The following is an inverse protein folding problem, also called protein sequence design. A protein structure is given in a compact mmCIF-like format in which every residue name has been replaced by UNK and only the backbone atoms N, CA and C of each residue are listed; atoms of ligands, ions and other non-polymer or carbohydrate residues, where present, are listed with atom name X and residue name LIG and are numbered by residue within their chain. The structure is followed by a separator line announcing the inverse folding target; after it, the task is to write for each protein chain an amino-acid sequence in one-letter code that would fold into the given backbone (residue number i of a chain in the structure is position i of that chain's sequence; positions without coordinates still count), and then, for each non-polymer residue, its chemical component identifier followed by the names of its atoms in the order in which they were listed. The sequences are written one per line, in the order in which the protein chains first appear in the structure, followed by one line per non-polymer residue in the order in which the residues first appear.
data_IF_430892894436
#
_entry.id   IF_430892894436
#
_cell.length_a   1.000
_cell.length_b   1.000
_cell.length_c   1.000
_cell.angle_alpha   90.00
_cell.angle_beta   90.00
_cell.angle_gamma   90.00
#
_symmetry.space_group_name_H-M   'P 1'
#
loop_
_entity.id
_entity.type
_entity.pdbx_description
1 polymer ?
#
# COMPACT_ATOMS: atom_id res chain seq x y z
N UNK A 1 -42.34 0.00 17.00
CA UNK A 1 -42.31 0.41 16.00
C UNK A 1 -40.92 0.56 15.02
N UNK A 2 -39.87 -0.49 14.95
CA UNK A 2 -39.02 -0.66 15.05
C UNK A 2 -38.32 -0.93 13.00
N UNK A 3 -37.90 0.15 12.97
CA UNK A 3 -38.10 0.83 11.33
C UNK A 3 -36.27 -0.42 11.07
N UNK A 4 -36.74 -1.40 10.11
CA UNK A 4 -35.84 -2.52 9.68
C UNK A 4 -35.11 -0.70 8.26
N UNK A 5 -33.71 -0.50 8.75
CA UNK A 5 -32.98 -0.01 7.74
C UNK A 5 -32.79 -1.32 6.74
N UNK A 6 -33.07 -1.16 5.48
CA UNK A 6 -32.63 -2.19 4.89
C UNK A 6 -31.70 -1.61 4.14
N UNK A 7 -30.52 -2.24 4.56
CA UNK A 7 -29.28 -2.64 3.77
C UNK A 7 -29.60 -2.50 2.36
N UNK A 8 -29.59 -1.34 1.33
CA UNK A 8 -30.03 -1.28 0.10
C UNK A 8 -28.34 -2.10 -0.28
N UNK A 9 -28.18 -2.89 -0.80
CA UNK A 9 -27.16 -3.34 -1.76
C UNK A 9 -26.93 -2.22 -2.77
N UNK A 10 -25.44 -1.58 -2.21
CA UNK A 10 -24.64 -0.55 -3.14
C UNK A 10 -24.48 -1.37 -4.65
N UNK A 11 -25.40 -0.95 -5.83
CA UNK A 11 -25.42 -1.51 -6.91
C UNK A 11 -24.06 -0.49 -7.35
N UNK A 12 -22.89 -1.56 -8.01
CA UNK A 12 -21.46 -0.93 -8.50
C UNK A 12 -21.91 -0.63 -9.58
N UNK A 13 -21.80 0.31 -10.46
CA UNK A 13 -22.38 0.49 -11.94
C UNK A 13 -21.61 -0.09 -12.86
N UNK A 14 -21.45 -0.95 -13.63
CA UNK A 14 -21.05 -1.38 -14.91
C UNK A 14 -19.78 -0.38 -15.24
N UNK A 15 -20.32 0.92 -15.34
CA UNK A 15 -19.80 2.28 -16.06
C UNK A 15 -19.54 3.26 -15.18
N UNK A 16 -18.74 3.15 -14.22
CA UNK A 16 -18.25 4.04 -12.87
C UNK A 16 -17.76 5.49 -13.86
N UNK A 17 -17.89 6.37 -12.53
CA UNK A 17 -17.23 7.89 -13.20
C UNK A 17 -16.16 7.38 -12.75
N UNK A 18 -15.06 8.52 -13.21
CA UNK A 18 -13.67 8.50 -12.78
C UNK A 18 -13.31 8.68 -11.28
N UNK A 19 -12.48 8.04 -11.10
CA UNK A 19 -12.44 7.75 -9.07
C UNK A 19 -11.58 8.97 -8.85
N UNK A 20 -11.85 9.24 -7.44
CA UNK A 20 -11.70 9.92 -6.98
C UNK A 20 -10.25 9.81 -6.17
N UNK A 21 -10.26 8.87 -6.07
CA UNK A 21 -8.85 8.06 -5.96
C UNK A 21 -7.76 7.30 -6.45
N UNK A 22 -6.76 7.73 -6.53
CA UNK A 22 -5.70 7.28 -7.67
C UNK A 22 -4.15 6.69 -7.19
N UNK A 23 -3.68 5.67 -7.15
CA UNK A 23 -2.47 5.37 -6.82
C UNK A 23 -1.58 4.99 -8.01
N UNK A 24 0.25 6.29 -7.75
CA UNK A 24 1.03 6.74 -8.67
C UNK A 24 2.05 5.79 -8.28
N UNK A 25 2.39 4.48 -8.98
CA UNK A 25 4.20 4.35 -9.05
C UNK A 25 4.88 5.47 -9.84
N UNK A 26 5.60 5.50 -9.27
CA UNK A 26 6.66 6.93 -10.20
C UNK A 26 7.87 6.10 -10.27
N UNK A 27 8.36 5.01 -9.43
CA UNK A 27 9.39 4.80 -9.63
C UNK A 27 9.44 2.89 -9.86
N UNK A 28 10.03 2.55 -10.59
CA UNK A 28 9.68 0.88 -11.05
C UNK A 28 10.65 -0.02 -10.24
N UNK A 29 11.47 0.79 -9.25
CA UNK A 29 12.60 -0.26 -8.58
C UNK A 29 12.65 -0.04 -6.89
N UNK A 30 13.42 -0.33 -6.61
CA UNK A 30 13.84 -0.14 -4.57
C UNK A 30 14.85 -0.40 -4.39
N UNK A 31 15.51 0.57 -3.61
CA UNK A 31 16.78 0.37 -3.35
C UNK A 31 17.04 -0.98 -1.86
N UNK A 32 15.72 -1.87 -1.64
CA UNK A 32 15.75 -2.67 -1.00
C UNK A 32 15.08 -4.42 -1.66
N UNK A 33 15.54 -5.19 -1.00
CA UNK A 33 15.28 -6.07 -1.15
C UNK A 33 14.06 -7.00 -0.01
N UNK A 34 13.33 -6.49 0.18
CA UNK A 34 12.13 -6.86 1.36
C UNK A 34 11.82 -8.53 0.78
N UNK A 35 11.52 -9.76 1.50
CA UNK A 35 11.33 -10.75 1.40
C UNK A 35 9.82 -11.09 1.41
N UNK A 36 9.03 -10.03 2.08
CA UNK A 36 7.42 -10.34 1.16
C UNK A 36 7.57 -9.52 -0.06
N UNK A 37 8.32 -8.67 -0.69
CA UNK A 37 7.91 -7.87 -1.80
C UNK A 37 7.77 -8.44 -3.02
N UNK A 38 7.14 -8.15 -3.73
CA UNK A 38 7.18 -8.94 -5.39
C UNK A 38 7.89 -8.51 -6.39
N UNK A 39 8.37 -7.19 -5.95
CA UNK A 39 9.16 -6.33 -6.43
C UNK A 39 10.67 -6.61 -7.41
N UNK A 40 11.15 -7.92 -6.41
CA UNK A 40 12.56 -8.57 -7.46
C UNK A 40 11.54 -9.66 -8.71
N UNK A 41 10.51 -10.11 -8.61
CA UNK A 41 9.91 -10.95 -9.78
C UNK A 41 9.18 -10.44 -10.85
N UNK A 42 8.88 -8.92 -10.20
CA UNK A 42 8.59 -8.48 -11.80
C UNK A 42 9.38 -8.52 -13.11
N UNK A 43 8.14 -8.35 -14.34
CA UNK A 43 8.92 -8.39 -15.45
C UNK A 43 8.86 -7.29 -16.40
N UNK A 44 8.04 -6.50 -15.77
CA UNK A 44 7.95 -5.01 -17.04
C UNK A 44 8.49 -3.91 -16.79
N UNK A 45 10.29 -4.55 -15.56
CA UNK A 45 10.97 -3.83 -15.64
C UNK A 45 12.45 -4.26 -15.02
N UNK A 46 13.48 -4.20 -15.47
CA UNK A 46 14.70 -4.93 -14.38
C UNK A 46 14.39 -4.53 -12.84
N UNK A 47 14.47 -5.52 -11.99
CA UNK A 47 14.55 -4.79 -10.78
C UNK A 47 15.79 -4.81 -10.35
N UNK A 48 17.05 -4.98 -11.12
CA UNK A 48 18.34 -4.41 -10.78
C UNK A 48 18.85 -3.72 -12.33
N UNK A 49 18.40 -3.44 -13.35
CA UNK A 49 18.41 -2.57 -14.36
C UNK A 49 19.06 -0.83 -14.05
N UNK A 50 18.61 0.07 -15.22
CA UNK A 50 18.65 1.25 -15.01
C UNK A 50 17.62 1.65 -14.55
N UNK A 51 17.87 2.50 -13.82
CA UNK A 51 16.38 3.71 -13.35
C UNK A 51 15.33 3.59 -13.93
N UNK A 52 14.31 3.48 -13.86
CA UNK A 52 13.12 3.57 -14.62
C UNK A 52 12.15 4.14 -13.75
N UNK A 53 12.24 5.61 -14.29
CA UNK A 53 11.22 6.57 -13.45
C UNK A 53 9.71 7.32 -14.68
N UNK A 54 8.70 7.21 -13.97
CA UNK A 54 7.77 7.97 -14.43
C UNK A 54 8.04 9.38 -14.62
N UNK A 55 8.14 10.20 -15.77
CA UNK A 55 8.28 11.28 -16.30
C UNK A 55 7.73 12.66 -15.58
N UNK A 56 8.00 13.70 -14.98
CA UNK A 56 7.16 14.03 -14.64
C UNK A 56 6.05 14.72 -15.19
N UNK A 57 6.16 15.34 -16.86
CA UNK A 57 5.50 15.57 -17.85
C UNK A 57 4.74 14.47 -18.10
N UNK A 58 4.95 13.10 -18.11
CA UNK A 58 3.93 12.67 -17.84
C UNK A 58 2.98 12.60 -16.78
N UNK A 59 3.64 12.61 -15.52
CA UNK A 59 2.52 12.74 -14.47
C UNK A 59 1.89 13.85 -14.16
N UNK A 60 2.15 14.76 -14.75
CA UNK A 60 1.45 15.75 -15.00
C UNK A 60 -0.20 15.90 -15.55
N UNK A 61 0.31 15.71 -16.97
CA UNK A 61 -0.46 15.46 -17.95
C UNK A 61 -1.74 13.81 -17.47
N UNK A 62 -0.96 13.02 -16.50
CA UNK A 62 -1.92 11.96 -16.10
C UNK A 62 -2.95 12.31 -14.88
N UNK A 63 -2.49 13.31 -14.26
CA UNK A 63 -3.20 14.27 -13.64
C UNK A 63 -4.54 15.05 -13.92
N UNK A 64 -4.00 15.54 -14.89
CA UNK A 64 -5.06 16.94 -15.59
C UNK A 64 -6.59 15.95 -15.73
N UNK A 65 -6.28 14.20 -16.13
CA UNK A 65 -7.36 13.68 -16.89
C UNK A 65 -8.24 13.01 -15.96
N UNK A 66 -7.94 13.31 -14.28
CA UNK A 66 -9.10 12.97 -13.47
C UNK A 66 -9.42 14.45 -12.97
N UNK A 67 -10.55 14.77 -13.67
CA UNK A 67 -11.01 16.10 -12.97
C UNK A 67 -11.60 15.91 -11.68
N UNK A 68 -11.84 14.78 -11.09
CA UNK A 68 -12.88 14.90 -9.62
C UNK A 68 -11.92 14.35 -8.85
N UNK A 69 -10.25 14.24 -8.98
CA UNK A 69 -9.60 13.34 -7.83
C UNK A 69 -9.02 14.26 -7.03
N UNK A 70 -8.93 13.83 -5.58
CA UNK A 70 -8.90 14.30 -4.64
C UNK A 70 -7.99 13.76 -3.42
N UNK A 71 -7.59 12.57 -3.64
CA UNK A 71 -6.39 11.78 -2.89
C UNK A 71 -5.84 11.10 -4.17
N UNK A 72 -4.19 11.56 -4.23
CA UNK A 72 -3.65 11.31 -4.72
C UNK A 72 -2.48 10.25 -3.42
N UNK A 73 -2.39 8.57 -3.97
CA UNK A 73 -1.14 8.38 -3.25
C UNK A 73 -0.25 7.97 -4.68
N UNK A 74 1.25 8.05 -3.80
CA UNK A 74 2.62 8.27 -4.79
C UNK A 74 3.16 7.28 -4.15
N UNK A 75 2.54 5.81 -4.40
CA UNK A 75 3.69 4.26 -4.47
C UNK A 75 3.28 3.21 -5.03
N UNK A 76 4.28 2.42 -5.32
CA UNK A 76 3.44 1.19 -5.96
C UNK A 76 5.31 0.23 -4.65
N UNK A 77 5.41 -0.50 -6.17
CA UNK A 77 6.35 -1.89 -5.57
C UNK A 77 7.73 -0.93 -5.08
N UNK A 78 8.22 0.00 -5.65
CA UNK A 78 9.42 0.81 -5.80
C UNK A 78 9.34 1.75 -4.48
N UNK A 79 10.50 2.61 -4.49
CA UNK A 79 10.81 3.35 -2.91
C UNK A 79 10.45 4.44 -3.93
N UNK A 80 9.19 5.37 -3.59
CA UNK A 80 9.18 6.93 -4.33
C UNK A 80 10.41 7.36 -4.27
N UNK A 81 11.24 7.89 -3.32
CA UNK A 81 11.82 8.69 -2.83
C UNK A 81 13.31 8.30 -3.69
N UNK A 82 13.34 7.43 -4.21
CA UNK A 82 14.57 7.07 -5.15
C UNK A 82 14.37 8.24 -6.52
N UNK A 83 13.21 8.12 -6.71
CA UNK A 83 12.75 9.35 -8.15
C UNK A 83 13.24 10.53 -7.88
N UNK A 84 14.13 11.43 -8.21
CA UNK A 84 14.71 12.72 -8.44
C UNK A 84 13.89 13.78 -8.28
N UNK A 85 12.62 13.92 -8.86
CA UNK A 85 11.69 14.91 -8.69
C UNK A 85 10.56 14.63 -7.72
N UNK A 86 10.51 13.66 -6.70
CA UNK A 86 9.61 13.12 -5.77
C UNK A 86 9.04 14.20 -5.10
N UNK A 87 9.72 15.03 -4.82
CA UNK A 87 8.64 16.55 -3.76
C UNK A 87 8.36 17.14 -4.68
N UNK A 88 8.80 17.37 -5.58
CA UNK A 88 8.18 18.46 -7.08
C UNK A 88 6.68 17.46 -7.68
N UNK A 89 6.80 16.25 -7.71
CA UNK A 89 5.77 15.70 -7.80
C UNK A 89 4.55 16.21 -7.04
N UNK A 90 4.99 15.65 -5.69
CA UNK A 90 4.39 16.16 -4.43
C UNK A 90 3.99 17.50 -4.53
N UNK A 91 4.52 18.33 -4.71
CA UNK A 91 4.16 19.72 -4.32
C UNK A 91 2.97 20.25 -5.76
N UNK A 92 3.47 19.66 -6.92
CA UNK A 92 2.54 19.59 -8.03
C UNK A 92 1.18 19.47 -7.65
N UNK A 93 0.99 18.24 -7.34
CA UNK A 93 -0.48 17.43 -6.26
C UNK A 93 -1.00 18.33 -5.44
N UNK A 94 -0.25 18.85 -4.74
CA UNK A 94 -0.42 19.51 -3.80
C UNK A 94 -1.20 20.95 -3.56
N UNK A 95 -0.38 21.35 -5.05
CA UNK A 95 -0.69 22.84 -5.59
C UNK A 95 -2.43 22.56 -6.21
N UNK A 96 -2.44 21.56 -6.99
CA UNK A 96 -3.96 21.54 -7.26
C UNK A 96 -5.14 21.17 -6.25
N UNK A 97 -4.88 21.20 -5.03
CA UNK A 97 -5.25 21.03 -3.89
C UNK A 97 -5.81 19.44 -3.37
N UNK A 98 -5.08 18.79 -4.15
CA UNK A 98 -5.23 17.14 -3.91
C UNK A 98 -4.68 16.77 -2.44
N UNK A 99 -4.74 15.92 -1.99
CA UNK A 99 -4.55 15.36 -0.02
C UNK A 99 -3.15 13.80 -1.00
N UNK A 100 -1.74 14.40 -1.01
CA UNK A 100 -1.26 13.83 -1.50
C UNK A 100 -0.50 12.57 -0.34
N UNK A 101 -0.11 11.69 -0.42
CA UNK A 101 0.23 10.31 0.59
C UNK A 101 0.80 9.29 -0.03
N UNK A 102 1.78 8.91 1.07
CA UNK A 102 3.11 8.51 0.40
C UNK A 102 3.51 6.75 1.34
N UNK A 103 4.14 6.08 0.75
CA UNK A 103 4.76 5.04 1.84
C UNK A 103 6.53 5.61 1.67
N UNK A 104 7.20 5.13 2.60
CA UNK A 104 8.38 4.46 2.46
C UNK A 104 9.33 4.19 3.07
N UNK A 105 10.68 3.55 3.14
CA UNK A 105 11.39 2.41 3.77
C UNK A 105 12.16 3.69 4.13
N UNK A 106 12.37 5.20 4.42
CA UNK A 106 13.01 5.72 4.83
C UNK A 106 14.64 5.67 4.98
N UNK A 107 15.20 4.70 4.47
CA UNK A 107 16.73 4.30 4.22
C UNK A 107 17.39 5.78 3.38
N UNK A 108 16.81 6.30 2.47
CA UNK A 108 17.27 7.31 1.77
C UNK A 108 16.76 8.68 2.15
N UNK A 109 16.31 9.16 3.19
CA UNK A 109 15.97 10.23 3.82
C UNK A 109 17.37 10.66 4.02
N UNK A 110 17.28 12.17 4.22
CA UNK A 110 18.27 13.30 4.90
C UNK A 110 17.25 14.20 5.41
N UNK A 111 18.32 15.33 6.11
CA UNK A 111 17.95 16.36 6.65
C UNK A 111 17.33 16.72 5.75
N UNK A 112 18.07 17.57 4.20
CA UNK A 112 17.57 17.95 2.88
C UNK A 112 16.29 17.60 2.28
N UNK A 113 16.24 16.51 2.40
CA UNK A 113 14.66 15.36 2.34
C UNK A 113 13.39 15.60 3.01
N UNK A 114 13.76 15.55 4.76
CA UNK A 114 12.84 16.23 5.31
C UNK A 114 12.63 17.51 5.35
N UNK A 115 13.20 18.42 4.79
CA UNK A 115 12.56 19.77 4.83
C UNK A 115 12.28 20.19 3.85
N UNK A 116 12.43 19.05 2.41
CA UNK A 116 12.06 19.26 1.20
C UNK A 116 10.16 19.05 1.31
N UNK A 117 10.37 17.52 2.13
CA UNK A 117 8.78 16.75 2.53
C UNK A 117 8.01 17.88 2.90
N UNK A 118 8.39 18.43 3.78
CA UNK A 118 7.38 19.72 4.61
C UNK A 118 7.04 21.03 3.58
N UNK A 119 8.13 20.78 2.83
CA UNK A 119 7.89 22.30 1.49
C UNK A 119 6.82 21.68 0.58
N UNK A 120 6.97 20.45 0.85
CA UNK A 120 6.01 19.84 -0.70
C UNK A 120 4.93 20.25 -0.61
N UNK A 121 3.93 19.81 0.55
CA UNK A 121 2.60 19.82 0.88
C UNK A 121 2.35 18.77 1.20
N UNK A 122 3.66 17.43 1.55
CA UNK A 122 2.70 16.41 1.19
C UNK A 122 1.68 15.81 2.76
N UNK A 123 1.07 15.45 2.82
CA UNK A 123 -0.74 15.11 3.75
C UNK A 123 -0.37 14.12 4.98
N UNK A 124 0.54 12.87 4.23
CA UNK A 124 0.52 11.72 5.02
C UNK A 124 1.57 10.77 4.61
N UNK A 125 2.69 10.69 5.45
CA UNK A 125 3.81 9.64 5.00
C UNK A 125 3.90 8.43 6.01
N UNK A 126 3.42 7.27 5.39
CA UNK A 126 4.04 6.05 5.98
C UNK A 126 4.98 5.33 5.83
N UNK A 127 5.42 4.97 7.19
CA UNK A 127 7.01 4.57 7.50
C UNK A 127 6.86 3.02 7.45
N UNK A 128 7.43 2.32 6.68
CA UNK A 128 7.46 0.88 6.78
C UNK A 128 8.00 0.15 7.69
N UNK A 129 7.69 0.00 8.79
CA UNK A 129 8.62 -0.51 10.49
C UNK A 129 7.90 -1.76 10.14
N UNK A 130 8.52 -2.95 10.00
CA UNK A 130 8.20 -4.65 10.41
C UNK A 130 8.39 -4.99 11.62
N UNK A 131 9.47 -4.11 12.64
CA UNK A 131 9.62 -4.90 13.73
C UNK A 131 10.80 -3.24 14.50
N UNK A 132 10.33 -3.81 15.89
CA UNK A 132 11.57 -2.73 16.75
C UNK A 132 12.22 -3.29 16.98
N UNK A 133 12.59 -4.70 17.10
CA UNK A 133 13.90 -5.46 17.04
C UNK A 133 14.84 -5.18 15.66
N UNK A 134 16.36 -4.91 15.89
CA UNK A 134 16.97 -4.71 14.73
C UNK A 134 17.02 -5.80 14.05
N UNK A 135 17.40 -6.95 14.36
CA UNK A 135 17.74 -8.26 13.43
C UNK A 135 16.57 -8.75 12.51
N UNK A 136 15.61 -8.86 13.63
CA UNK A 136 14.09 -9.48 12.45
C UNK A 136 13.66 -8.39 11.43
N UNK A 137 13.70 -7.00 11.86
CA UNK A 137 13.66 -6.09 10.77
C UNK A 137 14.72 -5.99 9.30
N UNK A 138 15.76 -6.07 10.12
CA UNK A 138 17.12 -6.20 8.53
C UNK A 138 16.67 -7.58 7.94
N UNK A 139 16.19 -8.73 8.88
CA UNK A 139 15.96 -9.52 8.27
C UNK A 139 14.86 -9.67 7.23
N UNK A 140 13.67 -9.23 7.29
CA UNK A 140 12.33 -8.67 6.33
C UNK A 140 12.83 -7.93 5.31
N UNK A 141 13.62 -6.93 6.10
CA UNK A 141 13.61 -5.82 4.97
C UNK A 141 15.41 -5.96 4.44
N UNK A 142 15.53 -6.67 3.91
CA UNK A 142 16.90 -6.98 3.38
C UNK A 142 17.22 -6.19 2.81
N UNK A 143 18.60 -5.56 3.12
CA UNK A 143 19.36 -4.19 2.83
C UNK A 143 19.24 -2.99 3.24
N UNK A 144 18.48 -3.17 4.05
CA UNK A 144 17.39 -1.45 5.33
C UNK A 144 18.93 -2.14 6.36
N UNK A 145 19.18 -1.41 7.20
CA UNK A 145 19.76 -0.88 8.42
C UNK A 145 18.83 -0.12 9.31
N UNK A 146 18.51 -0.91 10.74
CA UNK A 146 17.28 -0.64 11.33
C UNK A 146 17.62 0.80 12.01
N UNK A 147 18.93 1.15 12.49
CA UNK A 147 19.54 2.38 13.32
C UNK A 147 19.44 3.11 11.77
N UNK A 148 19.60 3.28 10.62
CA UNK A 148 19.41 4.06 9.76
C UNK A 148 18.38 4.69 9.71
N UNK A 149 17.57 3.69 9.78
CA UNK A 149 15.95 4.00 9.35
C UNK A 149 15.53 4.77 10.68
N UNK A 150 15.55 4.50 11.83
CA UNK A 150 15.20 5.25 12.69
C UNK A 150 16.04 6.75 13.15
N UNK A 151 16.98 6.88 12.69
CA UNK A 151 17.77 8.16 12.40
C UNK A 151 17.22 9.10 11.38
N UNK A 152 16.24 8.40 10.36
CA UNK A 152 15.48 9.52 9.51
C UNK A 152 14.58 9.48 10.11
N UNK A 153 13.93 8.83 10.64
CA UNK A 153 12.94 8.93 11.23
C UNK A 153 12.31 9.87 12.34
N UNK A 154 13.71 10.47 12.68
CA UNK A 154 13.57 11.35 13.68
C UNK A 154 13.97 12.54 12.93
N UNK A 155 15.11 12.37 12.09
CA UNK A 155 14.92 13.54 11.08
C UNK A 155 13.51 14.32 10.53
N UNK A 156 12.80 13.50 10.23
CA UNK A 156 11.45 13.72 10.05
C UNK A 156 10.71 14.61 11.23
N UNK A 157 10.51 14.04 12.14
CA UNK A 157 9.59 14.36 13.21
C UNK A 157 10.07 15.47 13.62
N UNK A 158 11.94 15.81 13.77
CA UNK A 158 12.06 17.26 14.14
C UNK A 158 11.81 18.47 13.17
N UNK A 159 12.12 18.26 12.06
CA UNK A 159 11.55 18.70 10.52
C UNK A 159 10.44 18.95 10.36
N UNK A 160 9.27 18.10 11.19
CA UNK A 160 7.95 18.88 10.86
C UNK A 160 7.55 19.05 12.32
N UNK A 161 7.86 18.92 13.75
CA UNK A 161 7.81 19.92 14.44
C UNK A 161 8.54 21.50 13.99
N UNK A 162 9.65 21.80 13.62
CA UNK A 162 10.43 22.74 13.11
C UNK A 162 9.76 23.46 12.66
N UNK A 163 9.35 22.61 11.38
CA UNK A 163 7.88 24.08 10.34
C UNK A 163 6.49 23.64 10.80
N UNK A 164 6.07 23.37 11.74
CA UNK A 164 4.44 23.27 12.57
C UNK A 164 4.03 22.57 11.67
N UNK A 165 4.21 21.87 10.54
CA UNK A 165 4.12 21.43 9.45
C UNK A 165 2.45 20.36 9.72
N UNK A 166 1.33 19.89 9.24
CA UNK A 166 0.55 19.20 9.29
C UNK A 166 0.55 17.56 8.47
N UNK A 167 1.74 17.60 8.30
CA UNK A 167 2.08 16.26 7.79
C UNK A 167 1.56 15.06 8.95
N UNK A 168 0.89 14.33 8.81
CA UNK A 168 0.71 12.95 9.19
C UNK A 168 1.47 12.05 9.34
N UNK A 169 1.88 10.97 10.46
CA UNK A 169 3.19 10.18 10.23
C UNK A 169 2.72 9.28 10.92
N UNK A 170 2.55 7.72 10.18
CA UNK A 170 2.67 6.52 10.59
C UNK A 170 3.07 5.40 10.35
N UNK A 171 3.13 4.42 11.37
CA UNK A 171 4.29 2.98 11.27
C UNK A 171 3.11 2.42 10.62
N UNK A 172 3.72 1.53 9.44
CA UNK A 172 2.94 0.45 8.66
C UNK A 172 3.97 -0.54 8.65
N UNK A 173 3.17 -1.79 9.27
CA UNK A 173 3.75 -3.22 9.77
C UNK A 173 3.26 -3.86 8.66
N UNK A 174 3.92 -4.77 8.11
CA UNK A 174 3.18 -6.40 7.22
C UNK A 174 3.58 -7.04 8.63
N UNK A 175 2.39 -7.78 8.95
CA UNK A 175 2.45 -8.93 9.93
C UNK A 175 2.92 -10.43 9.78
N UNK A 176 3.58 -10.54 10.04
CA UNK A 176 4.11 -12.17 9.49
C UNK A 176 4.69 -12.91 10.91
N UNK A 177 4.51 -14.26 11.03
CA UNK A 177 4.65 -15.40 11.68
C UNK A 177 6.07 -14.97 12.99
N UNK A 178 6.81 -14.18 12.18
CA UNK A 178 8.17 -14.21 12.33
C UNK A 178 8.51 -12.65 13.30
N UNK A 179 7.24 -11.96 13.10
CA UNK A 179 7.43 -10.47 13.62
C UNK A 179 6.28 -10.60 14.81
N UNK A 180 5.38 -11.49 14.93
CA UNK A 180 3.41 -11.26 15.70
C UNK A 180 4.66 -10.86 17.50
N UNK A 181 4.96 -11.78 17.33
CA UNK A 181 5.61 -11.35 19.27
C UNK A 181 6.37 -10.00 19.42
N UNK A 182 6.95 -9.27 18.52
CA UNK A 182 7.60 -7.70 17.93
C UNK A 182 6.19 -6.67 18.28
N UNK A 183 4.88 -6.90 18.35
CA UNK A 183 3.86 -6.23 17.51
C UNK A 183 3.96 -5.30 19.45
N UNK A 184 3.95 -5.42 20.21
CA UNK A 184 3.76 -4.46 21.21
C UNK A 184 5.30 -3.95 21.39
N UNK A 185 6.04 -4.40 21.19
CA UNK A 185 7.43 -3.59 21.41
C UNK A 185 7.28 -2.22 20.16
N UNK A 186 6.64 -2.72 18.81
CA UNK A 186 6.79 -2.21 18.07
C UNK A 186 5.63 -0.49 18.37
N UNK A 187 4.94 -0.81 18.69
CA UNK A 187 3.67 0.32 19.44
C UNK A 187 4.43 0.78 20.12
N UNK A 188 5.34 0.80 21.25
CA UNK A 188 6.02 1.20 22.38
C UNK A 188 7.20 1.78 21.38
N UNK A 189 7.83 1.49 20.19
CA UNK A 189 8.84 2.05 19.73
C UNK A 189 8.11 3.11 19.19
N UNK A 190 6.91 3.05 18.42
CA UNK A 190 6.31 4.04 17.52
C UNK A 190 6.02 5.60 18.93
N UNK A 191 5.53 5.22 19.93
CA UNK A 191 5.06 6.36 20.79
C UNK A 191 6.14 7.03 21.55
N UNK A 192 7.52 6.29 21.45
CA UNK A 192 8.80 6.36 21.80
C UNK A 192 9.21 7.77 21.29
N UNK A 193 8.92 7.58 19.57
CA UNK A 193 8.93 8.33 18.52
C UNK A 193 8.73 9.27 17.95
N UNK A 194 7.47 9.42 18.55
CA UNK A 194 6.49 10.67 18.82
C UNK A 194 5.79 9.85 17.37
N UNK A 195 5.29 9.20 16.85
CA UNK A 195 4.74 8.57 16.17
C UNK A 195 3.36 8.01 16.66
N UNK A 196 2.11 8.58 16.82
CA UNK A 196 0.50 7.90 17.38
C UNK A 196 -0.31 7.31 16.50
N UNK A 197 0.57 6.59 15.30
CA UNK A 197 -0.65 5.97 14.13
C UNK A 197 0.66 4.76 14.06
N UNK A 198 -0.06 3.50 14.17
CA UNK A 198 0.31 2.57 13.66
C UNK A 198 -0.70 1.07 13.03
N UNK A 199 -0.44 1.32 12.02
CA UNK A 199 -1.55 0.61 10.99
C UNK A 199 -0.85 -1.00 11.09
N UNK A 200 -1.58 -2.05 10.93
CA UNK A 200 -1.01 -3.44 10.75
C UNK A 200 -2.06 -4.18 9.86
N UNK A 201 -1.17 -4.90 8.89
CA UNK A 201 -1.72 -5.61 7.52
C UNK A 201 -0.71 -6.87 7.38
N UNK A 202 -1.90 -7.53 7.11
CA UNK A 202 -1.81 -9.29 6.80
C UNK A 202 -0.67 -8.96 5.16
N UNK A 203 0.14 -10.55 5.02
CA UNK A 203 0.63 -10.70 3.87
C UNK A 203 -0.62 -10.53 2.91
N UNK A 204 -1.16 -9.63 2.03
CA UNK A 204 -2.02 -9.21 1.23
C UNK A 204 -2.49 -10.69 0.15
N UNK A 205 -1.10 -11.04 -0.29
CA UNK A 205 -1.41 -12.05 -1.45
C UNK A 205 -0.78 -13.39 -0.87
N UNK A 206 -1.67 -14.49 -1.51
CA UNK A 206 -0.52 -16.27 -1.09
C UNK A 206 -0.16 -16.05 -2.87
N UNK A 207 0.05 -15.56 -3.69
CA UNK A 207 0.45 -15.66 -5.30
C UNK A 207 0.38 -17.36 -5.77
N UNK A 208 -1.30 -17.95 -5.41
CA UNK A 208 -1.24 -19.12 -6.02
C UNK A 208 -2.39 -19.18 -6.86
N UNK A 209 -2.71 -17.86 -7.67
CA UNK A 209 -3.16 -17.57 -8.43
C UNK A 209 -2.75 -18.55 -10.17
N UNK A 210 -3.49 -19.32 -10.87
CA UNK A 210 -3.04 -20.46 -12.01
C UNK A 210 -2.44 -19.98 -12.88
N UNK A 211 -3.07 -18.21 -13.48
CA UNK A 211 -1.88 -17.22 -14.29
C UNK A 211 -0.70 -16.44 -13.33
N UNK A 212 -0.23 -16.97 -12.43
CA UNK A 212 1.00 -16.47 -12.15
C UNK A 212 1.92 -16.39 -12.97
N UNK A 213 3.18 -15.65 -13.30
CA UNK A 213 4.18 -15.66 -14.18
C UNK A 213 5.59 -16.98 -13.33
N UNK A 214 6.00 -17.20 -13.78
CA UNK A 214 6.88 -18.03 -13.10
C UNK A 214 7.48 -17.58 -12.25
N UNK A 215 8.30 -16.31 -12.61
CA UNK A 215 9.35 -15.79 -11.35
C UNK A 215 8.57 -15.24 -10.44
N UNK A 216 7.38 -15.11 -10.14
CA UNK A 216 6.95 -15.13 -8.77
C UNK A 216 6.64 -16.14 -8.00
N UNK A 217 7.05 -17.65 -8.46
CA UNK A 217 7.18 -18.85 -7.65
C UNK A 217 7.91 -18.89 -6.44
N UNK A 218 9.21 -18.02 -6.45
CA UNK A 218 9.99 -18.13 -5.11
C UNK A 218 9.18 -17.39 -3.71
N UNK A 219 8.14 -16.35 -4.05
CA UNK A 219 7.63 -15.57 -2.89
C UNK A 219 6.84 -16.63 -2.45
N UNK A 220 6.33 -17.49 -3.12
CA UNK A 220 4.87 -18.58 -2.74
C UNK A 220 5.65 -18.95 -1.27
N UNK A 221 6.68 -19.88 -0.94
CA UNK A 221 7.38 -20.29 0.00
C UNK A 221 7.12 -19.44 0.88
N UNK A 222 7.74 -18.36 0.67
CA UNK A 222 7.94 -17.22 1.75
C UNK A 222 6.43 -17.08 2.06
N UNK A 223 5.88 -16.15 1.89
CA UNK A 223 4.08 -16.55 2.12
C UNK A 223 3.91 -17.56 2.79
N UNK A 224 3.75 -18.67 2.50
CA UNK A 224 3.18 -19.77 2.88
C UNK A 224 3.62 -19.86 4.61
N UNK A 225 5.14 -19.73 4.54
CA UNK A 225 5.78 -20.00 6.18
C UNK A 225 5.71 -18.77 6.64
N UNK A 226 5.02 -17.50 6.25
CA UNK A 226 4.68 -16.54 7.29
C UNK A 226 3.54 -16.00 7.46
N UNK A 227 2.48 -16.43 6.62
CA UNK A 227 0.91 -16.16 7.08
C UNK A 227 0.94 -16.91 8.56
N UNK A 228 -0.10 -16.00 8.85
CA UNK A 228 -0.34 -16.46 10.20
C UNK A 228 -1.62 -17.38 10.27
N UNK A 229 -1.89 -17.95 9.06
CA UNK A 229 -3.38 -18.96 8.64
C UNK A 229 -2.70 -20.35 9.70
N UNK A 230 -1.41 -20.72 10.02
CA UNK A 230 -1.58 -22.31 10.99
C UNK A 230 -0.93 -21.34 12.65
N UNK A 231 -0.88 -20.30 12.72
CA UNK A 231 -0.43 -19.97 13.99
C UNK A 231 -2.01 -20.26 15.02
N UNK A 232 -1.53 -20.50 15.99
CA UNK A 232 -2.77 -20.83 17.50
C UNK A 232 -2.86 -19.39 17.75
N UNK A 233 -4.49 -19.49 17.54
CA UNK A 233 -5.57 -18.16 17.80
C UNK A 233 -4.98 -17.65 19.04
N UNK A 234 -4.51 -17.97 20.00
CA UNK A 234 -4.27 -18.00 21.32
C UNK A 234 -2.85 -17.41 21.49
N UNK A 235 -2.03 -17.44 20.57
CA UNK A 235 -0.93 -16.91 20.68
C UNK A 235 -1.13 -15.66 19.99
N UNK A 236 -1.97 -15.45 18.94
CA UNK A 236 -2.09 -14.25 18.07
C UNK A 236 -3.16 -13.55 18.93
N UNK A 237 -4.15 -13.55 19.55
CA UNK A 237 -4.64 -12.88 20.31
C UNK A 237 -4.07 -12.57 21.62
N UNK A 238 -2.92 -13.22 21.98
CA UNK A 238 -2.29 -12.45 23.50
C UNK A 238 -1.22 -11.64 22.82
N UNK A 239 -0.46 -11.51 21.61
CA UNK A 239 -0.06 -10.51 20.95
C UNK A 239 -1.02 -9.13 20.76
N UNK A 240 -1.67 -9.94 20.11
CA UNK A 240 -2.73 -8.58 19.92
C UNK A 240 -3.12 -7.60 20.85
N UNK A 241 -3.55 -8.32 22.39
CA UNK A 241 -4.32 -7.80 23.86
C UNK A 241 -3.13 -7.32 23.81
N UNK A 242 -1.72 -7.27 24.33
CA UNK A 242 -0.82 -6.72 24.73
C UNK A 242 -0.38 -5.48 23.85
N UNK A 243 -0.23 -5.63 22.16
CA UNK A 243 -0.31 -4.25 21.64
C UNK A 243 -1.49 -3.29 22.11
N UNK A 244 -2.74 -3.78 22.18
CA UNK A 244 -3.42 -2.79 22.26
C UNK A 244 -3.68 -2.47 23.91
N UNK A 245 -2.90 -3.00 24.76
CA UNK A 245 -2.91 -2.24 26.45
C UNK A 245 -1.60 -1.31 25.97
N UNK A 246 -0.73 -2.09 25.45
CA UNK A 246 0.27 -0.65 25.14
C UNK A 246 -0.40 0.18 24.10
N UNK A 247 -0.82 0.32 23.26
CA UNK A 247 -1.28 1.60 22.33
C UNK A 247 -1.99 2.20 23.08
N UNK A 248 -2.72 1.92 23.86
CA UNK A 248 -4.04 2.64 25.22
C UNK A 248 -3.46 3.50 25.96
N UNK A 249 -2.61 2.72 26.57
CA UNK A 249 -1.67 3.18 27.85
C UNK A 249 -0.83 4.53 27.49
N UNK A 250 -0.27 4.75 25.58
CA UNK A 250 1.06 5.53 25.10
C UNK A 250 -0.10 6.11 24.21
N UNK A 251 -1.56 6.14 24.36
CA UNK A 251 -2.07 7.12 23.38
C UNK A 251 -1.70 6.97 22.00
N UNK A 252 -2.14 5.61 21.39
CA UNK A 252 -1.54 5.39 20.02
C UNK A 252 -2.55 4.47 19.45
N UNK A 253 -2.97 5.53 18.08
CA UNK A 253 -4.09 4.72 17.21
C UNK A 253 -3.10 3.42 16.78
N UNK A 254 -3.94 2.29 17.36
CA UNK A 254 -3.26 0.99 16.74
C UNK A 254 -4.66 0.54 15.92
N UNK A 255 -4.49 0.35 14.48
CA UNK A 255 -5.05 -0.91 13.79
C UNK A 255 -4.58 -2.08 13.48
N UNK A 256 -4.97 -3.09 13.57
CA UNK A 256 -5.13 -4.65 13.54
C UNK A 256 -6.02 -5.03 12.49
N UNK A 257 -5.46 -6.12 12.02
CA UNK A 257 -5.82 -6.54 10.73
C UNK A 257 -6.60 -7.61 11.69
N UNK A 258 -8.32 -8.41 10.98
CA UNK A 258 -8.82 -9.41 11.46
C UNK A 258 -7.86 -10.75 11.12
N UNK A 259 -7.82 -11.68 12.30
CA UNK A 259 -7.20 -12.60 12.53
C UNK A 259 -7.95 -14.07 12.58
N UNK A 260 -7.67 -15.40 12.22
CA UNK A 260 -8.80 -16.06 12.46
C UNK A 260 -10.44 -15.93 12.40
N UNK A 261 -11.23 -16.86 11.63
CA UNK A 261 -12.72 -16.88 11.31
C UNK A 261 -12.94 -17.08 9.90
N UNK A 262 -13.89 -17.43 9.42
CA UNK A 262 -14.09 -17.43 8.42
C UNK A 262 -14.47 -16.01 7.82
N UNK A 263 -14.11 -15.90 6.51
CA UNK A 263 -14.28 -14.61 6.33
C UNK A 263 -15.42 -13.57 6.59
N UNK A 264 -15.61 -13.14 7.32
CA UNK A 264 -17.44 -12.52 7.55
C UNK A 264 -18.24 -12.66 6.03
N UNK A 265 -19.21 -13.20 5.95
CA UNK A 265 -19.81 -13.40 4.60
C UNK A 265 -20.16 -11.97 4.10
N UNK A 266 -19.63 -11.35 3.50
CA UNK A 266 -20.19 -10.51 2.66
C UNK A 266 -21.37 -10.93 1.78
N UNK A 267 -22.41 -11.35 2.50
CA UNK A 267 -23.66 -11.56 1.68
C UNK A 267 -24.07 -10.84 0.64
N UNK A 268 -23.33 -9.29 -0.15
CA UNK A 268 -23.65 -9.01 -1.13
C UNK A 268 -21.80 -9.04 -1.92
N UNK A 269 -22.47 -9.25 -2.84
CA UNK A 269 -20.84 -8.67 -4.18
C UNK A 269 -20.99 -7.17 -4.51
N UNK A 270 -20.32 -6.84 -4.95
CA UNK A 270 -18.82 -7.37 -5.25
C UNK A 270 -18.04 -7.59 -3.55
N UNK A 271 -17.15 -8.30 -3.45
CA UNK A 271 -16.27 -8.63 -2.04
C UNK A 271 -15.28 -7.26 -1.92
N UNK A 272 -15.32 -6.94 -3.33
CA UNK A 272 -14.32 -5.40 -3.17
C UNK A 272 -14.81 -4.35 -4.45
N UNK A 273 -14.21 -3.40 -3.70
CA UNK A 273 -14.86 -2.19 -4.46
C UNK A 273 -13.74 -1.28 -5.32
N UNK A 274 -12.66 -1.85 -4.95
CA UNK A 274 -11.24 -1.21 -5.57
C UNK A 274 -11.19 -0.52 -6.39
N UNK A 275 -11.46 -1.40 -7.73
CA UNK A 275 -11.89 -1.10 -9.95
C UNK A 275 -12.78 0.07 -9.76
N UNK A 276 -13.66 0.50 -8.72
CA UNK A 276 -14.79 0.94 -8.82
C UNK A 276 -14.59 2.78 -8.38
N UNK A 277 -13.82 2.37 -6.90
CA UNK A 277 -13.32 3.61 -6.29
C UNK A 277 -11.77 4.36 -6.92
N UNK A 278 -10.63 3.49 -7.24
CA UNK A 278 -9.45 4.06 -7.47
C UNK A 278 -9.19 3.33 -8.58
N UNK A 279 -8.21 3.83 -9.25
CA UNK A 279 -7.42 3.49 -10.06
C UNK A 279 -5.94 3.46 -9.63
N UNK A 280 -4.91 2.35 -10.35
CA UNK A 280 -3.66 2.02 -9.84
C UNK A 280 -2.98 2.30 -11.48
N UNK A 281 -1.49 2.79 -11.01
CA UNK A 281 -1.30 3.13 -12.49
C UNK A 281 0.28 2.95 -12.31
N UNK A 282 1.56 2.28 -13.40
CA UNK A 282 2.58 2.19 -12.93
C UNK A 282 3.23 3.22 -13.77
N UNK A 283 4.23 2.71 -13.52
CA UNK A 283 5.69 3.89 -13.71
C UNK A 283 5.45 3.92 -15.25
N UNK A 284 5.27 3.25 -15.42
CA UNK A 284 4.89 3.26 -17.72
C UNK A 284 3.64 3.84 -17.78
N UNK A 285 2.66 4.04 -17.37
CA UNK A 285 1.52 4.57 -17.37
C UNK A 285 0.35 3.32 -17.55
N UNK A 286 0.58 2.04 -17.27
CA UNK A 286 0.20 1.32 -17.37
C UNK A 286 -1.35 0.54 -16.22
N UNK A 287 -2.16 0.52 -16.02
CA UNK A 287 -3.27 0.83 -15.40
C UNK A 287 -3.39 -0.90 -15.14
N UNK A 288 -3.65 -0.79 -13.54
CA UNK A 288 -4.06 -2.13 -13.05
C UNK A 288 -4.90 -2.64 -12.12
N UNK A 289 -5.68 -3.39 -11.69
CA UNK A 289 -6.81 -3.66 -11.36
C UNK A 289 -6.58 -2.82 -9.49
N UNK A 290 -5.68 -2.54 -9.09
CA UNK A 290 -5.49 -2.40 -7.89
C UNK A 290 -3.87 -2.46 -7.32
N UNK A 291 -3.89 -2.35 -6.01
CA UNK A 291 -2.31 -2.51 -5.47
C UNK A 291 -1.65 -3.57 -5.19
N UNK A 292 -2.93 -4.29 -5.17
CA UNK A 292 -2.47 -5.73 -4.01
C UNK A 292 -1.98 -6.71 -5.68
N UNK A 293 -2.45 -6.20 -6.80
CA UNK A 293 -1.40 -6.88 -8.23
C UNK A 293 -0.52 -6.50 -8.51
N UNK A 294 0.21 -5.37 -8.24
CA UNK A 294 1.57 -4.41 -8.09
C UNK A 294 1.98 -4.49 -9.75
N UNK A 295 1.72 -5.36 -10.06
CA UNK A 295 2.38 -5.36 -11.71
C UNK A 295 1.86 -5.63 -13.19
N UNK A 296 2.04 -5.11 -14.23
CA UNK A 296 0.97 -4.86 -15.05
C UNK A 296 0.87 -6.46 -16.18
N UNK A 297 2.23 -7.12 -15.72
CA UNK A 297 2.19 -8.60 -16.28
C UNK A 297 1.05 -9.77 -15.59
N UNK A 298 0.79 -9.65 -14.13
CA UNK A 298 0.03 -10.32 -13.79
C UNK A 298 -1.30 -9.64 -13.91
N UNK A 299 -1.68 -8.91 -13.90
CA UNK A 299 -3.10 -8.06 -15.08
C UNK A 299 -2.88 -6.20 -15.35
N UNK A 300 -3.45 -6.19 -16.53
CA UNK A 300 -3.29 -4.78 -16.99
C UNK A 300 -4.58 -4.91 -17.82
N UNK A 301 -4.93 -3.41 -18.23
CA UNK A 301 -6.18 -2.84 -18.54
C UNK A 301 -6.01 -1.72 -19.89
N UNK A 302 -4.84 -1.52 -20.09
CA UNK A 302 -4.41 -0.90 -20.97
C UNK A 302 -3.50 0.29 -20.34
N UNK A 303 -2.85 1.27 -21.21
CA UNK A 303 -2.24 2.40 -20.49
C UNK A 303 -2.68 3.51 -20.90
N UNK A 304 -2.62 4.01 -19.66
CA UNK A 304 -3.49 5.02 -19.27
C UNK A 304 -2.64 6.49 -19.86
N UNK A 305 -1.44 6.78 -19.60
CA UNK A 305 -0.40 7.86 -20.10
C UNK A 305 -0.59 7.70 -21.95
N UNK A 306 -0.46 6.44 -23.05
CA UNK A 306 -0.78 6.83 -23.76
C UNK A 306 -2.21 6.91 -24.36
N UNK A 307 -3.35 5.96 -24.11
CA UNK A 307 -4.17 5.80 -24.64
C UNK A 307 -5.43 6.70 -23.96
N UNK A 308 -4.95 7.34 -22.96
CA UNK A 308 -6.25 8.29 -22.17
C UNK A 308 -7.04 7.72 -20.54
N UNK A 309 -7.16 8.66 -19.65
CA UNK A 309 -7.89 7.66 -18.64
C UNK A 309 -9.11 7.32 -19.22
N UNK A 310 -9.65 8.01 -19.65
CA UNK A 310 -11.20 7.77 -19.80
C UNK A 310 -11.43 6.54 -20.31
N UNK A 311 -10.75 6.67 -21.74
CA UNK A 311 -10.56 5.44 -22.84
C UNK A 311 -10.23 4.10 -22.07
N UNK A 312 -9.29 4.39 -20.90
CA UNK A 312 -8.87 2.79 -20.87
C UNK A 312 -10.07 2.52 -19.75
N UNK A 313 -10.37 3.36 -18.28
CA UNK A 313 -11.46 3.18 -17.54
C UNK A 313 -12.77 2.82 -17.97
N UNK A 314 -13.21 3.46 -18.86
CA UNK A 314 -14.34 2.73 -19.74
C UNK A 314 -13.96 1.50 -20.66
N UNK A 315 -12.92 1.05 -20.88
CA UNK A 315 -12.48 0.30 -21.65
C UNK A 315 -12.72 -1.24 -21.47
N UNK A 316 -12.83 -2.36 -22.45
CA UNK A 316 -13.85 -3.52 -22.28
C UNK A 316 -12.87 -4.09 -21.26
N UNK A 317 -11.54 -4.00 -20.54
CA UNK A 317 -10.83 -5.44 -20.26
C UNK A 317 -11.10 -4.65 -18.64
N UNK A 318 -10.92 -3.42 -18.31
CA UNK A 318 -12.05 -2.80 -16.97
C UNK A 318 -13.18 -3.34 -17.03
N UNK A 319 -13.92 -3.25 -17.62
CA UNK A 319 -15.22 -3.38 -17.45
C UNK A 319 -15.60 -5.05 -17.55
N UNK A 320 -15.08 -5.65 -17.91
CA UNK A 320 -14.81 -7.33 -18.20
C UNK A 320 -14.03 -7.97 -17.14
N UNK A 321 -13.34 -7.38 -16.12
CA UNK A 321 -12.89 -7.56 -14.75
C UNK A 321 -13.89 -7.04 -13.80
N UNK A 322 -14.70 -5.92 -13.95
CA UNK A 322 -15.50 -5.61 -12.84
C UNK A 322 -16.52 -6.56 -12.64
N UNK A 323 -16.94 -7.03 -14.25
CA UNK A 323 -18.02 -7.96 -14.22
C UNK A 323 -17.80 -9.26 -13.40
N UNK A 324 -16.63 -9.69 -13.74
CA UNK A 324 -16.16 -11.24 -13.31
C UNK A 324 -16.06 -10.69 -11.70
N UNK A 325 -15.71 -9.82 -11.04
CA UNK A 325 -15.24 -9.09 -9.79
C UNK A 325 -16.75 -8.90 -8.89
N UNK A 326 -17.61 -8.39 -9.69
CA UNK A 326 -19.02 -8.70 -9.39
C UNK A 326 -19.86 -9.92 -9.43
N UNK A 327 -19.21 -10.97 -9.93
CA UNK A 327 -20.03 -12.35 -9.72
C UNK A 327 -19.48 -13.44 -9.20
N UNK A 328 -20.06 -14.62 -8.95
CA UNK A 328 -19.64 -15.59 -7.68
C UNK A 328 -17.91 -16.17 -8.72
N UNK A 329 -17.68 -15.63 -9.68
CA UNK A 329 -16.52 -15.83 -11.07
C UNK A 329 -15.07 -14.97 -10.94
N UNK A 330 -14.25 -14.43 -9.02
CA UNK A 330 -14.14 -13.67 -9.62
C UNK A 330 -12.72 -14.16 -10.06
N UNK A 331 -12.18 -12.90 -10.41
CA UNK A 331 -10.73 -13.31 -11.52
C UNK A 331 -9.71 -13.80 -10.38
N UNK A 332 -8.63 -14.93 -10.65
CA UNK A 332 -7.83 -15.60 -10.57
C UNK A 332 -6.92 -14.96 -8.98
N UNK A 333 -6.61 -14.16 -9.53
CA UNK A 333 -5.91 -13.15 -8.74
C UNK A 333 -6.14 -12.33 -7.84
N UNK A 334 -8.17 -12.56 -7.44
CA UNK A 334 -8.18 -11.35 -6.50
C UNK A 334 -8.57 -12.97 -5.51
N UNK A 335 -8.60 -14.29 -6.22
CA UNK A 335 -9.51 -15.45 -5.11
C UNK A 335 -8.89 -15.35 -3.76
N UNK A 336 -7.47 -15.14 -3.46
CA UNK A 336 -6.53 -14.99 -2.86
C UNK A 336 -6.55 -13.99 -1.41
N UNK A 337 -6.63 -13.11 -1.90
CA UNK A 337 -6.30 -11.34 -1.72
C UNK A 337 -7.10 -11.23 -0.40
N UNK A 338 -6.44 -11.25 0.62
CA UNK A 338 -6.94 -10.42 2.08
C UNK A 338 -8.47 -9.54 1.96
N UNK A 339 -7.77 -8.45 1.29
CA UNK A 339 -8.44 -7.48 0.88
C UNK A 339 -10.69 -7.95 0.26
N UNK A 340 -10.36 -8.97 -0.56
CA UNK A 340 -11.06 -9.72 -1.47
C UNK A 340 -12.05 -10.76 -0.54
N UNK A 341 -11.41 -11.18 0.57
CA UNK A 341 -11.49 -12.19 1.69
C UNK A 341 -12.43 -11.97 3.20
N UNK A 342 -12.28 -10.39 2.78
CA UNK A 342 -12.28 -9.30 4.05
C UNK A 342 -11.88 -9.52 5.25
N UNK A 343 -10.52 -10.16 5.26
CA UNK A 343 -9.74 -10.34 6.51
C UNK A 343 -8.12 -8.98 6.29
N UNK A 344 -8.62 -8.45 6.00
CA UNK A 344 -7.61 -6.73 5.56
C UNK A 344 -7.95 -5.97 7.05
#
# INVERSE_FOLDING_TARGET
MSGNATDAAVAFPPDPPLPTFVQVEVVGQCNLRCRMCAIQFRRDGPPYGPLAFMPFDTFAALLEQFPALADLHLQGLGEPTMHPRFFDMVAHAAGKGLRVSTNSNLTLWSERRARQCMDSGLAELSVSLDAADPAIYEEIRAGAHFGKVMRNLRRVMAARAAANAPLQVRIVMVLMRRNLANLPALVRLAAAEGVHDVFVQHLCHDFEESSLPGEYRPIRSFIHDETLDGESPDVIEDAFAAARADAEALGVALRLPRVGGAPAPRATLPRCDWPWRGAYVSYQGDAMPCCMVGTPDRASFGNMAREGVAAVWAGAAYQSFRARLASPDAPAVCRSCSLYRGTF
#
